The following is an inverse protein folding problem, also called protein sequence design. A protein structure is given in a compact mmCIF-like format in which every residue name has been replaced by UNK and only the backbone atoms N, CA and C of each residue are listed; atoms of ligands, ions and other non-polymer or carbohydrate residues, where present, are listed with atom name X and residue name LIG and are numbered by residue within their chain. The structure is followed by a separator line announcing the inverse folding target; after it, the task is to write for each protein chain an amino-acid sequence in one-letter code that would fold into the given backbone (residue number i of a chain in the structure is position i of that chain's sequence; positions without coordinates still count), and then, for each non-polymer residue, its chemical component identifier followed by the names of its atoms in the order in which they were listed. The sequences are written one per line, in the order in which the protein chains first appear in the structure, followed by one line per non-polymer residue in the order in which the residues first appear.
data_IF_559013773973
#
_entry.id   IF_559013773973
#
_cell.length_a   1.000
_cell.length_b   1.000
_cell.length_c   1.000
_cell.angle_alpha   90.00
_cell.angle_beta   90.00
_cell.angle_gamma   90.00
#
_symmetry.space_group_name_H-M   'P 1'
#
loop_
_entity.id
_entity.type
_entity.pdbx_description
1 polymer ?
#
# COMPACT_ATOMS: atom_id res chain seq x y z
N UNK A 1 -11.48 -10.92 3.58
CA UNK A 1 -12.03 -10.64 5.23
C UNK A 1 -11.81 -9.09 4.82
N UNK A 2 -12.44 -8.35 5.84
CA UNK A 2 -12.59 -7.05 6.08
C UNK A 2 -11.05 -6.32 6.53
N UNK A 3 -10.75 -5.31 6.13
CA UNK A 3 -9.63 -4.40 6.86
C UNK A 3 -10.11 -3.58 8.31
N UNK A 4 -9.37 -3.65 9.15
CA UNK A 4 -9.79 -2.70 10.55
C UNK A 4 -9.23 -1.18 10.23
N UNK A 5 -9.50 -0.28 9.54
CA UNK A 5 -8.96 1.11 9.43
C UNK A 5 -9.38 2.12 10.53
N UNK A 6 -9.70 1.62 11.62
CA UNK A 6 -9.96 2.14 13.32
C UNK A 6 -11.01 2.26 13.66
N UNK A 7 -11.53 3.18 14.36
CA UNK A 7 -12.77 2.90 15.42
C UNK A 7 -13.95 4.27 15.43
N UNK A 8 -15.27 3.91 15.50
CA UNK A 8 -16.09 4.56 15.26
C UNK A 8 -16.00 5.95 17.06
N UNK A 9 -17.12 7.17 16.43
CA UNK A 9 -17.08 7.54 17.93
C UNK A 9 -17.70 6.72 19.17
N UNK A 10 -18.41 5.81 18.96
CA UNK A 10 -19.28 4.82 19.74
C UNK A 10 -18.46 3.46 20.13
N UNK A 11 -16.45 3.80 19.69
CA UNK A 11 -15.71 2.93 19.83
C UNK A 11 -16.38 1.41 19.34
N UNK A 12 -17.35 1.58 17.97
CA UNK A 12 -17.72 0.33 17.05
C UNK A 12 -15.90 0.22 16.21
N UNK A 13 -15.74 -0.86 16.03
CA UNK A 13 -14.83 -0.88 15.10
C UNK A 13 -14.92 -0.45 13.38
N UNK A 14 -14.61 0.11 12.39
CA UNK A 14 -14.53 0.19 11.16
C UNK A 14 -13.88 -0.55 10.39
N UNK A 15 -14.64 -1.28 9.16
CA UNK A 15 -14.05 -2.61 8.62
C UNK A 15 -14.23 -2.02 7.26
N UNK A 16 -12.99 -2.09 6.38
CA UNK A 16 -13.58 -1.96 4.98
C UNK A 16 -12.72 -3.34 4.23
N UNK A 17 -14.13 -3.49 3.25
CA UNK A 17 -14.15 -4.31 2.67
C UNK A 17 -13.71 -3.67 1.12
N UNK A 18 -12.40 -3.91 0.38
CA UNK A 18 -12.54 -3.51 -1.12
C UNK A 18 -13.03 -4.37 -2.11
N UNK A 19 -12.92 -5.59 -1.52
CA UNK A 19 -13.41 -6.80 -2.71
C UNK A 19 -15.09 -6.97 -2.77
N UNK A 20 -15.97 -6.25 -2.34
CA UNK A 20 -16.97 -5.52 -2.50
C UNK A 20 -17.46 -4.70 -3.52
N UNK A 21 -18.03 -5.35 -4.41
CA UNK A 21 -18.52 -4.83 -5.96
C UNK A 21 -20.39 -4.42 -5.48
N UNK A 22 -20.95 -3.04 -5.76
CA UNK A 22 -22.42 -2.82 -5.51
C UNK A 22 -22.59 -1.65 -6.52
N UNK A 23 -23.62 -0.74 -6.64
CA UNK A 23 -24.03 0.52 -7.64
C UNK A 23 -23.10 1.27 -6.85
N UNK A 24 -23.04 1.12 -5.72
CA UNK A 24 -22.28 2.53 -4.67
C UNK A 24 -20.69 1.97 -4.49
N UNK A 25 -20.37 0.84 -4.97
CA UNK A 25 -19.17 0.30 -4.72
C UNK A 25 -18.45 0.15 -5.98
N UNK A 26 -18.48 0.63 -7.22
CA UNK A 26 -18.29 0.28 -8.58
C UNK A 26 -16.29 -0.40 -8.72
N UNK A 27 -15.63 0.32 -7.69
CA UNK A 27 -14.35 -0.19 -7.83
C UNK A 27 -13.39 0.06 -6.66
N UNK A 28 -12.00 -0.40 -6.22
CA UNK A 28 -11.73 -1.11 -4.88
C UNK A 28 -10.50 0.37 -5.24
N UNK A 29 -10.81 1.67 -5.86
CA UNK A 29 -9.73 2.26 -5.59
C UNK A 29 -9.35 3.11 -4.17
N UNK A 30 -8.19 3.93 -3.95
CA UNK A 30 -8.78 4.10 -2.64
C UNK A 30 -7.78 5.75 -2.51
N UNK A 31 -8.04 6.27 -1.72
CA UNK A 31 -7.52 7.56 -1.43
C UNK A 31 -6.99 8.01 0.05
N UNK A 32 -5.70 8.39 0.15
CA UNK A 32 -5.62 8.61 1.68
C UNK A 32 -4.75 9.87 1.69
N UNK A 33 -5.12 10.94 2.16
CA UNK A 33 -5.06 12.50 2.05
C UNK A 33 -4.60 12.98 4.11
N UNK A 34 -3.76 13.76 3.93
CA UNK A 34 -3.52 14.39 5.54
C UNK A 34 -2.15 14.99 5.17
N UNK A 35 -1.88 16.23 5.97
CA UNK A 35 -0.91 17.17 6.12
C UNK A 35 0.47 16.22 6.60
N UNK A 36 1.49 16.67 6.26
CA UNK A 36 2.80 16.14 7.00
C UNK A 36 2.19 15.63 8.36
N UNK A 37 3.00 14.63 9.08
CA UNK A 37 2.96 13.84 10.57
C UNK A 37 1.27 13.39 10.87
N UNK A 38 0.74 13.16 10.07
CA UNK A 38 -0.77 12.97 10.05
C UNK A 38 -1.05 11.67 9.81
N UNK A 39 -0.04 10.70 10.37
CA UNK A 39 -0.41 9.43 10.48
C UNK A 39 -0.60 8.60 8.68
N UNK A 40 -0.55 8.93 7.39
CA UNK A 40 -0.70 8.59 6.43
C UNK A 40 -0.05 7.66 6.10
N UNK A 41 1.51 7.38 6.45
CA UNK A 41 2.16 6.35 6.03
C UNK A 41 1.93 5.06 6.94
N UNK A 42 1.45 4.95 8.47
CA UNK A 42 1.07 4.11 9.15
C UNK A 42 -0.14 3.42 8.81
N UNK A 43 -1.33 4.42 7.96
CA UNK A 43 -2.71 3.85 7.74
C UNK A 43 -1.89 2.90 5.92
N UNK A 44 -1.19 3.26 5.45
CA UNK A 44 -0.80 3.31 4.28
C UNK A 44 -0.14 1.63 4.80
N UNK A 45 0.41 1.42 5.91
CA UNK A 45 1.51 0.01 6.41
C UNK A 45 0.44 -0.98 6.63
N UNK A 46 -0.76 -0.16 7.45
CA UNK A 46 -1.89 -1.42 8.05
C UNK A 46 -2.54 -2.00 6.42
N UNK A 47 -2.66 -0.95 5.58
CA UNK A 47 -3.74 -1.33 4.39
C UNK A 47 -2.72 -2.77 3.84
N UNK A 48 -1.65 -1.99 3.66
CA UNK A 48 -0.56 -3.26 2.69
C UNK A 48 -0.28 -4.45 3.62
N UNK A 49 0.32 -4.38 4.75
CA UNK A 49 -0.12 -5.44 5.39
C UNK A 49 -0.94 -6.85 5.85
N UNK A 50 -2.22 -5.85 5.96
CA UNK A 50 -3.20 -6.56 5.45
C UNK A 50 -3.77 -7.37 4.12
N UNK A 51 -3.51 -7.03 3.06
CA UNK A 51 -3.37 -7.00 1.75
C UNK A 51 -2.70 -8.00 1.48
N UNK A 52 -1.15 -8.16 2.40
CA UNK A 52 0.03 -9.27 2.17
C UNK A 52 -0.58 -10.40 2.42
N UNK A 53 -1.31 -10.03 4.10
CA UNK A 53 -2.15 -11.44 4.80
C UNK A 53 -3.03 -11.97 3.98
N UNK A 54 -3.55 -11.91 2.89
CA UNK A 54 -4.52 -12.23 2.02
C UNK A 54 -3.89 -12.88 0.80
N UNK A 55 -3.27 -12.96 0.85
CA UNK A 55 -2.48 -13.22 -0.32
C UNK A 55 -2.31 -12.10 -1.47
N UNK A 56 -2.92 -11.10 -1.84
CA UNK A 56 -2.67 -9.98 -2.47
C UNK A 56 -1.63 -9.67 -3.13
N UNK A 57 -1.19 -9.91 -4.42
CA UNK A 57 0.64 -9.20 -4.74
C UNK A 57 0.42 -7.64 -4.97
N UNK A 58 0.99 -6.60 -4.28
CA UNK A 58 1.31 -5.68 -3.99
C UNK A 58 2.52 -4.77 -5.44
N UNK A 59 2.46 -3.74 -5.52
CA UNK A 59 3.27 -2.75 -6.13
C UNK A 59 3.55 -1.56 -5.74
N UNK A 60 4.64 -1.07 -4.82
CA UNK A 60 4.51 0.29 -3.91
C UNK A 60 6.09 0.90 -4.85
N UNK A 61 5.28 2.56 -5.45
CA UNK A 61 6.00 3.63 -6.01
C UNK A 61 6.34 4.26 -4.40
N UNK A 62 7.33 3.89 -3.71
CA UNK A 62 8.02 5.24 -2.49
C UNK A 62 8.54 6.11 -3.09
N UNK A 63 8.54 7.49 -2.73
CA UNK A 63 9.44 8.74 -3.17
C UNK A 63 10.46 9.04 -1.89
N UNK A 64 9.81 8.71 -0.71
CA UNK A 64 9.96 8.73 0.41
C UNK A 64 11.37 8.07 0.92
N UNK A 65 11.61 6.32 0.05
CA UNK A 65 12.73 5.67 0.43
C UNK A 65 12.74 5.33 2.21
N UNK A 66 12.30 5.60 3.17
CA UNK A 66 11.58 5.13 4.24
C UNK A 66 10.89 4.14 4.81
N UNK A 67 9.99 4.04 5.49
CA UNK A 67 9.53 3.21 6.34
C UNK A 67 8.78 1.96 5.48
N UNK A 68 8.62 2.02 4.26
CA UNK A 68 7.93 1.36 3.04
C UNK A 68 8.66 0.50 2.73
N UNK A 69 10.18 0.70 2.82
CA UNK A 69 11.57 0.09 2.31
C UNK A 69 11.37 -1.20 3.68
N UNK A 70 11.04 -0.60 4.89
CA UNK A 70 11.52 -1.69 5.64
C UNK A 70 10.26 -2.41 5.82
N UNK A 71 9.16 -2.04 5.91
CA UNK A 71 7.68 -2.69 4.65
C UNK A 71 8.06 -4.03 4.56
N UNK A 72 8.26 -3.47 3.06
CA UNK A 72 8.48 -4.51 2.13
C UNK A 72 9.53 -5.58 2.56
N UNK A 73 11.09 -5.38 3.29
CA UNK A 73 11.17 -6.48 3.82
C UNK A 73 11.11 -7.08 5.14
N UNK A 74 10.30 -6.66 5.59
CA UNK A 74 9.67 -7.33 6.68
C UNK A 74 8.28 -8.46 6.14
N UNK A 75 8.05 -8.20 5.25
CA UNK A 75 7.05 -8.88 4.05
C UNK A 75 7.44 -9.66 3.42
N UNK A 76 9.10 -9.93 3.46
CA UNK A 76 9.57 -10.52 2.82
C UNK A 76 9.75 -10.42 1.06
N UNK A 77 9.34 -9.15 0.58
CA UNK A 77 9.23 -8.59 -0.67
C UNK A 77 10.53 -7.85 -1.00
N UNK A 78 10.89 -7.75 -2.18
CA UNK A 78 11.69 -7.25 -3.01
C UNK A 78 11.88 -5.48 -3.21
N UNK A 79 13.22 -4.89 -2.72
CA UNK A 79 13.23 -3.60 -3.16
C UNK A 79 13.75 -2.72 -4.11
N UNK A 80 13.29 -2.28 -5.01
CA UNK A 80 14.23 -2.36 -6.20
C UNK A 80 14.40 -0.23 -5.75
N UNK A 81 15.86 0.04 -5.82
CA UNK A 81 15.98 1.24 -5.79
C UNK A 81 16.55 1.64 -7.10
N UNK A 82 15.81 2.96 -7.86
CA UNK A 82 15.57 3.33 -9.20
C UNK A 82 16.75 4.62 -8.94
N UNK A 83 17.14 5.12 -8.13
CA UNK A 83 18.01 5.87 -7.67
C UNK A 83 19.94 5.99 -7.92
N UNK A 84 19.89 4.64 -7.78
CA UNK A 84 21.27 3.69 -7.49
C UNK A 84 21.63 3.56 -9.13
N UNK A 85 22.63 4.08 -9.70
CA UNK A 85 22.96 3.34 -11.00
C UNK A 85 23.51 1.35 -10.75
N UNK A 86 23.13 1.54 -10.00
CA UNK A 86 24.12 -0.58 -9.49
C UNK A 86 23.20 -1.33 -10.04
N UNK A 87 21.75 -1.39 -9.02
CA UNK A 87 20.55 -2.31 -9.48
C UNK A 87 19.20 -1.46 -9.16
N UNK A 88 18.80 -1.48 -10.60
CA UNK A 88 17.15 -1.19 -10.76
C UNK A 88 17.04 -0.20 -11.88
N UNK A 89 17.68 0.27 -12.51
CA UNK A 89 17.63 1.31 -13.11
C UNK A 89 16.36 0.62 -14.47
N UNK A 90 15.63 0.86 -14.71
CA UNK A 90 14.69 1.03 -15.83
C UNK A 90 14.82 1.84 -17.00
N UNK A 91 14.92 1.06 -17.50
CA UNK A 91 15.11 1.91 -19.04
C UNK A 91 13.47 1.64 -20.12
N UNK A 92 12.93 2.93 -19.86
CA UNK A 92 11.94 3.28 -20.74
C UNK A 92 11.75 2.96 -21.88
N UNK A 93 12.96 2.65 -23.10
CA UNK A 93 13.21 2.52 -24.28
C UNK A 93 13.43 0.35 -24.57
N UNK A 94 13.62 0.22 -23.46
CA UNK A 94 13.55 -1.32 -23.49
C UNK A 94 12.84 -1.66 -24.26
N UNK A 95 12.65 -2.55 -25.12
CA UNK A 95 11.44 -3.22 -25.73
C UNK A 95 11.00 -4.56 -25.01
N UNK A 96 9.67 -4.64 -25.24
CA UNK A 96 9.50 -5.83 -24.05
C UNK A 96 9.40 -7.00 -24.44
N UNK A 97 10.56 -7.13 -25.56
CA UNK A 97 10.45 -8.40 -26.78
C UNK A 97 11.57 -8.59 -27.24
#
# INVERSE_FOLDING_TARGET
MPIEIGRSFSEEPILLDTQIKTVGRVNSNECVLGISGSGKTTALMNLITSRYNRGEKQFIIDVVGKELVNLTEDLLGDVIDLSSNVNGMINPLANPY
#
